data_IF_590239250019
#
_entry.id   IF_590239250019
#
_cell.length_a   1.000
_cell.length_b   1.000
_cell.length_c   1.000
_cell.angle_alpha   90.00
_cell.angle_beta   90.00
_cell.angle_gamma   90.00
#
_symmetry.space_group_name_H-M   'P 1'
#
loop_
_entity.id
_entity.type
_entity.pdbx_description
1 polymer ?
#
# COMPACT_ATOMS: atom_id res chain seq x y z
N UNK A 1 -58.90 35.37 52.77
CA UNK A 1 -58.11 36.74 52.75
C UNK A 1 -56.84 36.43 52.20
N UNK A 2 -56.17 35.94 51.64
CA UNK A 2 -54.37 35.54 51.55
C UNK A 2 -54.08 35.46 49.97
N UNK A 3 -53.96 36.99 49.35
CA UNK A 3 -53.72 37.65 48.04
C UNK A 3 -53.09 38.85 47.81
N UNK A 4 -52.23 38.84 48.47
CA UNK A 4 -51.25 39.58 47.38
C UNK A 4 -49.83 39.99 48.42
N UNK A 5 -49.53 39.38 49.61
CA UNK A 5 -48.59 39.32 49.91
C UNK A 5 -47.37 38.87 49.83
N UNK A 6 -47.41 37.31 49.18
CA UNK A 6 -46.65 36.27 48.80
C UNK A 6 -45.82 36.87 47.60
N UNK A 7 -46.75 37.60 46.26
CA UNK A 7 -46.43 37.68 45.04
C UNK A 7 -45.68 39.09 45.30
N UNK A 8 -45.52 39.87 46.24
CA UNK A 8 -44.22 41.14 46.50
C UNK A 8 -43.23 40.46 46.86
N UNK A 9 -42.82 39.40 47.70
CA UNK A 9 -42.51 38.39 48.61
C UNK A 9 -41.38 38.25 47.93
N UNK A 10 -41.75 37.31 46.37
CA UNK A 10 -41.20 36.39 45.32
C UNK A 10 -40.78 37.64 44.39
N UNK A 11 -40.81 38.57 43.82
CA UNK A 11 -40.97 39.61 43.17
C UNK A 11 -39.52 41.09 43.68
N UNK A 12 -39.34 40.53 45.13
CA UNK A 12 -38.44 41.00 45.85
C UNK A 12 -37.42 40.25 46.12
N UNK A 13 -37.88 38.99 46.05
CA UNK A 13 -36.77 37.84 45.84
C UNK A 13 -35.48 37.84 44.61
N UNK A 14 -36.27 38.17 43.55
CA UNK A 14 -35.99 37.76 42.09
C UNK A 14 -35.24 39.11 41.83
N UNK A 15 -35.87 40.22 42.34
CA UNK A 15 -35.12 41.40 41.71
C UNK A 15 -33.73 41.70 42.47
N UNK A 16 -33.80 41.10 43.77
CA UNK A 16 -32.37 40.90 44.75
C UNK A 16 -31.54 39.63 43.62
N UNK A 17 -32.21 38.72 43.47
CA UNK A 17 -31.21 37.60 42.59
C UNK A 17 -30.70 38.72 41.50
N UNK A 18 -31.29 39.12 40.76
CA UNK A 18 -30.87 39.78 39.61
C UNK A 18 -29.72 40.72 39.46
N UNK A 19 -29.94 41.42 40.91
CA UNK A 19 -29.21 42.59 41.22
C UNK A 19 -27.80 41.98 41.38
N UNK A 20 -27.67 40.68 42.56
CA UNK A 20 -26.53 40.01 42.83
C UNK A 20 -25.62 39.45 41.50
N UNK A 21 -26.25 38.76 40.45
CA UNK A 21 -25.76 38.43 39.30
C UNK A 21 -25.33 39.78 38.54
N UNK A 22 -26.03 40.58 38.68
CA UNK A 22 -25.50 41.93 37.47
C UNK A 22 -24.06 42.79 38.59
N UNK A 23 -23.72 42.02 39.56
CA UNK A 23 -22.89 42.56 40.21
C UNK A 23 -20.97 41.60 40.44
N UNK A 24 -21.35 40.30 39.79
CA UNK A 24 -20.39 39.19 39.18
C UNK A 24 -19.72 39.41 37.81
N UNK A 25 -20.47 40.24 37.02
CA UNK A 25 -20.20 40.24 35.55
C UNK A 25 -19.28 41.01 35.59
N UNK A 26 -17.59 41.19 36.65
CA UNK A 26 -16.78 42.41 35.41
C UNK A 26 -15.78 41.57 34.48
N UNK A 27 -16.05 42.46 33.60
CA UNK A 27 -15.26 42.65 32.46
C UNK A 27 -14.17 41.80 32.18
N UNK A 28 -13.60 40.91 31.83
CA UNK A 28 -12.28 40.67 31.46
C UNK A 28 -11.91 41.05 30.68
N UNK A 29 -11.08 42.32 31.02
CA UNK A 29 -10.81 43.11 29.58
C UNK A 29 -9.47 42.59 29.95
N UNK A 30 -8.93 41.56 28.55
CA UNK A 30 -7.58 41.50 28.29
C UNK A 30 -6.74 42.27 27.77
N UNK A 31 -5.72 42.90 28.67
CA UNK A 31 -4.82 43.76 28.41
C UNK A 31 -3.78 43.11 27.38
N UNK A 32 -3.53 43.48 26.13
CA UNK A 32 -2.71 43.39 24.93
C UNK A 32 -1.79 43.79 25.10
N UNK A 33 -0.31 43.53 25.29
CA UNK A 33 0.86 43.99 26.41
C UNK A 33 1.64 44.15 24.77
N UNK A 34 1.39 45.16 23.97
CA UNK A 34 2.31 44.69 22.60
C UNK A 34 3.50 44.74 23.18
N UNK A 35 4.76 44.01 22.48
CA UNK A 35 5.93 43.50 22.47
C UNK A 35 5.98 42.98 21.07
N UNK A 36 6.81 43.83 20.81
CA UNK A 36 8.16 43.45 19.63
C UNK A 36 7.67 43.22 17.69
N UNK A 37 7.33 44.35 17.43
CA UNK A 37 7.95 44.34 15.61
C UNK A 37 9.25 43.93 15.83
N UNK A 38 9.86 42.79 15.44
CA UNK A 38 11.17 42.18 14.57
C UNK A 38 10.68 42.10 12.93
N UNK A 39 11.42 43.14 12.34
CA UNK A 39 11.79 43.39 11.05
C UNK A 39 11.87 42.74 10.07
N UNK A 40 11.09 41.92 8.86
CA UNK A 40 11.95 40.98 8.21
C UNK A 40 12.92 41.72 7.37
N UNK A 41 14.40 41.16 7.35
CA UNK A 41 15.41 41.70 6.67
C UNK A 41 16.03 40.52 5.35
N UNK A 42 15.96 40.75 4.32
CA UNK A 42 16.30 39.43 3.34
C UNK A 42 17.82 39.89 3.59
N UNK A 43 18.43 38.37 3.70
CA UNK A 43 20.23 37.80 3.30
C UNK A 43 19.94 37.85 1.87
N UNK A 44 20.29 38.67 0.94
CA UNK A 44 21.25 38.04 0.02
C UNK A 44 22.73 37.55 -0.09
N UNK A 45 23.44 36.86 -0.59
CA UNK A 45 24.84 36.31 -0.93
C UNK A 45 25.57 35.64 -0.19
N UNK A 46 25.78 34.01 -0.11
CA UNK A 46 26.50 33.36 -0.14
C UNK A 46 26.80 32.32 -0.86
N UNK A 47 27.34 32.28 -1.87
CA UNK A 47 28.07 31.28 -3.41
C UNK A 47 27.55 29.59 -2.88
N UNK A 48 26.90 29.22 -4.35
CA UNK A 48 27.08 27.44 -4.41
C UNK A 48 28.08 27.27 -4.06
N UNK A 49 28.49 25.63 -4.34
CA UNK A 49 29.07 25.11 -5.34
C UNK A 49 28.24 24.44 -6.58
N UNK A 50 28.68 24.44 -7.68
CA UNK A 50 28.05 24.23 -8.78
C UNK A 50 28.17 22.41 -9.12
N UNK A 51 27.37 21.85 -9.35
CA UNK A 51 26.98 20.44 -9.75
C UNK A 51 25.87 20.59 -11.23
N UNK A 52 27.08 20.42 -12.08
CA UNK A 52 26.53 20.62 -13.71
C UNK A 52 25.31 19.92 -13.71
N UNK A 53 24.16 20.58 -14.34
CA UNK A 53 23.17 20.22 -14.76
C UNK A 53 23.47 19.78 -16.58
N UNK A 54 23.87 18.36 -16.58
CA UNK A 54 24.04 17.98 -18.49
C UNK A 54 22.40 17.96 -18.89
N UNK A 55 22.43 18.18 -20.19
CA UNK A 55 21.11 18.85 -20.71
C UNK A 55 20.62 18.19 -21.62
N UNK A 56 20.16 16.28 -21.46
CA UNK A 56 19.45 15.29 -22.60
C UNK A 56 18.40 14.36 -21.57
N UNK A 57 17.28 14.49 -21.65
CA UNK A 57 16.75 13.35 -20.63
C UNK A 57 14.71 13.74 -21.40
N UNK A 58 14.42 13.64 -22.64
CA UNK A 58 13.14 13.24 -23.03
C UNK A 58 13.27 11.96 -23.05
N UNK A 59 13.00 10.99 -22.22
CA UNK A 59 11.93 10.07 -22.67
C UNK A 59 11.68 8.81 -20.92
N UNK A 60 10.41 9.14 -21.00
CA UNK A 60 9.78 8.21 -19.93
C UNK A 60 9.88 6.78 -20.20
N UNK A 61 10.85 6.17 -19.52
CA UNK A 61 11.03 4.38 -19.44
C UNK A 61 10.14 3.92 -18.99
N UNK A 62 9.33 3.18 -19.51
CA UNK A 62 8.50 1.87 -19.26
C UNK A 62 9.38 0.61 -18.30
N UNK A 63 8.86 0.31 -17.52
CA UNK A 63 9.62 -1.17 -16.99
C UNK A 63 10.00 -2.32 -17.75
N UNK A 64 10.21 -2.39 -18.26
CA UNK A 64 10.20 -3.87 -18.98
C UNK A 64 11.35 -3.45 -20.18
N UNK A 65 12.33 -2.84 -20.29
CA UNK A 65 13.17 -2.55 -21.89
C UNK A 65 13.93 -3.86 -20.40
N UNK A 66 14.82 -4.75 -21.82
CA UNK A 66 15.87 -5.46 -21.13
C UNK A 66 17.49 -4.51 -20.81
N UNK A 67 17.72 -4.85 -19.37
CA UNK A 67 18.52 -3.93 -19.08
C UNK A 67 19.74 -4.00 -19.98
N UNK A 68 20.36 -3.07 -20.55
CA UNK A 68 22.05 -2.87 -20.97
C UNK A 68 22.88 -3.64 -20.24
N UNK A 69 23.64 -4.70 -20.45
CA UNK A 69 24.84 -5.48 -19.82
C UNK A 69 25.86 -4.15 -18.74
N UNK A 70 26.11 -4.33 -17.82
CA UNK A 70 26.81 -3.49 -17.07
C UNK A 70 28.40 -3.69 -17.56
N UNK A 71 29.07 -2.79 -17.10
CA UNK A 71 30.87 -2.86 -17.77
C UNK A 71 31.13 -4.11 -16.87
N UNK A 72 31.92 -5.20 -17.22
CA UNK A 72 32.58 -6.02 -16.10
C UNK A 72 33.91 -5.52 -15.48
N UNK A 73 33.86 -4.95 -14.09
CA UNK A 73 35.15 -5.10 -13.00
C UNK A 73 35.00 -6.40 -12.46
N UNK A 74 36.67 -7.13 -12.49
CA UNK A 74 36.61 -8.10 -12.42
C UNK A 74 36.91 -8.78 -10.95
N UNK A 75 35.82 -10.20 -10.84
CA UNK A 75 36.29 -10.59 -9.62
C UNK A 75 37.10 -11.30 -9.34
N UNK A 76 38.15 -11.22 -8.07
CA UNK A 76 39.56 -12.04 -7.91
C UNK A 76 39.20 -13.23 -7.39
N UNK A 77 38.70 -14.08 -7.82
CA UNK A 77 38.50 -15.57 -7.54
C UNK A 77 38.99 -16.03 -8.67
N UNK A 78 39.60 -17.27 -8.65
CA UNK A 78 40.44 -18.25 -9.82
C UNK A 78 39.26 -19.17 -10.08
N UNK A 79 39.11 -19.31 -11.15
CA UNK A 79 37.69 -20.67 -11.57
C UNK A 79 38.63 -21.67 -12.14
N UNK A 80 38.71 -23.03 -11.45
CA UNK A 80 39.59 -23.96 -11.65
C UNK A 80 38.17 -24.63 -12.92
N UNK A 81 39.10 -24.72 -14.06
CA UNK A 81 38.34 -26.04 -15.30
C UNK A 81 39.59 -26.84 -15.23
N UNK A 82 38.59 -28.15 -14.90
CA UNK A 82 39.13 -29.27 -15.20
C UNK A 82 38.85 -30.00 -16.94
N UNK A 83 39.83 -29.86 -17.07
CA UNK A 83 40.06 -30.72 -18.97
C UNK A 83 40.56 -31.86 -18.64
N UNK A 84 39.67 -33.05 -19.13
CA UNK A 84 40.16 -34.53 -19.21
C UNK A 84 41.03 -34.56 -20.97
N UNK A 85 42.73 -34.92 -20.08
CA UNK A 85 43.32 -35.26 -21.62
C UNK A 85 43.57 -36.21 -21.49
N UNK A 86 42.74 -37.04 -22.06
CA UNK A 86 42.59 -38.58 -22.50
C UNK A 86 43.13 -38.57 -24.04
N UNK A 87 44.75 -38.74 -24.61
CA UNK A 87 45.52 -38.89 -25.62
C UNK A 87 45.40 -40.74 -26.04
N UNK A 88 44.36 -41.35 -26.74
CA UNK A 88 44.86 -42.51 -27.36
C UNK A 88 45.26 -42.24 -28.82
N UNK A 89 46.49 -41.53 -29.06
CA UNK A 89 47.44 -42.03 -30.08
C UNK A 89 48.41 -42.64 -29.64
N UNK A 90 48.77 -43.79 -30.28
CA UNK A 90 49.80 -44.69 -30.61
C UNK A 90 50.13 -45.80 -29.56
N UNK A 91 48.90 -46.73 -30.53
CA UNK A 91 49.51 -48.56 -30.27
C UNK A 91 49.28 -49.69 -31.29
N UNK A 92 49.92 -49.17 -32.48
CA UNK A 92 49.65 -49.62 -33.87
C UNK A 92 51.23 -50.09 -33.82
N UNK A 93 51.59 -51.02 -33.30
CA UNK A 93 52.90 -52.11 -33.46
C UNK A 93 52.70 -52.35 -35.25
N UNK A 94 53.87 -51.96 -36.02
CA UNK A 94 54.28 -52.76 -37.45
C UNK A 94 54.54 -54.35 -37.43
N UNK A 95 53.47 -54.74 -38.20
CA UNK A 95 53.50 -55.99 -38.54
C UNK A 95 54.05 -56.58 -38.97
N UNK A 96 55.22 -57.17 -38.65
CA UNK A 96 56.21 -58.04 -39.33
C UNK A 96 55.77 -58.94 -40.73
N UNK A 97 56.53 -58.75 -41.94
CA UNK A 97 56.58 -59.15 -42.63
C UNK A 97 56.51 -61.10 -43.26
N UNK A 98 55.20 -61.47 -43.25
CA UNK A 98 55.14 -62.98 -43.37
C UNK A 98 55.31 -63.97 -44.75
N UNK A 99 56.13 -64.74 -45.02
CA UNK A 99 56.68 -64.82 -46.18
C UNK A 99 55.90 -65.34 -47.37
N UNK A 100 56.22 -65.63 -48.57
CA UNK A 100 55.61 -65.98 -49.69
C UNK A 100 54.89 -67.86 -49.23
N UNK A 101 53.81 -68.18 -49.35
CA UNK A 101 52.98 -69.86 -49.03
C UNK A 101 52.74 -69.83 -50.55
N UNK A 102 52.84 -71.34 -51.23
CA UNK A 102 52.03 -71.47 -52.98
C UNK A 102 50.69 -71.61 -52.79
N UNK A 103 50.95 -71.85 -54.24
CA UNK A 103 49.08 -71.65 -54.33
C UNK A 103 48.47 -72.49 -54.46
N UNK A 104 47.42 -72.91 -53.41
CA UNK A 104 46.44 -74.32 -53.67
C UNK A 104 44.97 -73.38 -53.11
N UNK A 105 43.87 -73.90 -53.65
CA UNK A 105 43.20 -74.20 -54.67
C UNK A 105 41.74 -73.72 -53.94
N UNK A 106 40.67 -73.77 -55.48
CA UNK A 106 39.40 -73.07 -55.10
C UNK A 106 38.54 -73.79 -54.27
N UNK A 107 38.01 -72.58 -53.27
CA UNK A 107 37.24 -72.78 -52.39
C UNK A 107 35.72 -72.53 -53.09
N UNK A 108 34.85 -72.87 -52.90
CA UNK A 108 33.24 -72.77 -53.23
C UNK A 108 32.87 -71.79 -52.55
N UNK A 109 32.11 -70.44 -53.81
CA UNK A 109 31.51 -69.17 -53.07
C UNK A 109 30.33 -69.71 -51.68
N UNK A 110 30.52 -69.72 -50.72
CA UNK A 110 29.68 -69.16 -49.50
C UNK A 110 28.55 -67.92 -49.72
N UNK A 111 27.52 -68.09 -50.03
CA UNK A 111 26.39 -66.83 -50.44
C UNK A 111 26.58 -65.69 -49.44
N UNK A 112 26.54 -64.74 -50.06
CA UNK A 112 26.60 -63.47 -49.05
C UNK A 112 25.51 -63.36 -48.69
N UNK A 113 25.86 -63.16 -47.36
CA UNK A 113 24.77 -62.56 -46.16
C UNK A 113 24.22 -61.52 -46.89
N UNK A 114 23.14 -61.50 -46.73
CA UNK A 114 21.86 -60.41 -47.09
C UNK A 114 22.16 -58.89 -46.40
N UNK A 115 22.17 -57.91 -47.07
CA UNK A 115 22.48 -56.71 -46.70
C UNK A 115 21.91 -56.02 -45.18
N UNK A 116 22.34 -55.75 -44.29
CA UNK A 116 21.68 -55.26 -43.22
C UNK A 116 20.32 -54.38 -43.17
N UNK A 117 19.63 -54.71 -42.60
CA UNK A 117 18.24 -53.94 -42.73
C UNK A 117 18.31 -52.02 -42.12
N UNK A 118 17.70 -51.58 -43.23
CA UNK A 118 17.40 -50.26 -42.37
C UNK A 118 17.60 -49.98 -40.95
N UNK A 119 18.51 -48.62 -40.80
CA UNK A 119 17.79 -48.28 -39.12
C UNK A 119 16.85 -47.49 -39.60
N UNK A 120 16.03 -47.93 -38.38
CA UNK A 120 14.60 -47.26 -38.15
C UNK A 120 15.18 -45.82 -37.95
N UNK A 121 13.78 -44.82 -38.01
CA UNK A 121 13.96 -43.72 -38.71
C UNK A 121 13.75 -43.44 -36.68
N UNK A 122 14.90 -42.32 -36.12
CA UNK A 122 14.79 -41.83 -35.01
C UNK A 122 13.26 -40.94 -34.81
N UNK A 123 12.70 -41.22 -33.55
CA UNK A 123 11.04 -40.22 -33.42
C UNK A 123 11.36 -39.06 -33.29
N UNK A 124 10.51 -38.62 -34.24
CA UNK A 124 10.47 -36.63 -33.75
C UNK A 124 10.22 -36.50 -32.21
N UNK A 125 10.88 -35.08 -32.44
CA UNK A 125 11.15 -34.68 -30.55
C UNK A 125 9.45 -34.08 -30.64
N UNK A 126 8.30 -34.38 -29.36
CA UNK A 126 7.31 -33.71 -29.31
C UNK A 126 7.64 -32.45 -29.12
N UNK A 127 6.10 -31.87 -29.61
CA UNK A 127 6.24 -30.33 -29.75
C UNK A 127 5.75 -29.34 -28.44
N UNK A 128 6.35 -28.63 -28.48
CA UNK A 128 6.70 -27.27 -27.43
C UNK A 128 4.51 -27.68 -26.77
N UNK A 129 5.04 -27.38 -25.31
CA UNK A 129 3.07 -27.20 -24.77
C UNK A 129 2.83 -26.18 -24.98
N UNK A 130 1.79 -25.82 -25.17
CA UNK A 130 0.99 -24.20 -25.16
C UNK A 130 1.90 -23.40 -24.19
N UNK A 131 2.05 -21.87 -24.41
CA UNK A 131 1.99 -21.38 -23.70
C UNK A 131 0.59 -21.36 -22.59
N UNK A 132 1.27 -21.14 -20.91
CA UNK A 132 0.10 -20.24 -19.77
C UNK A 132 -0.38 -19.44 -20.23
N UNK A 133 -1.77 -19.65 -19.67
CA UNK A 133 -2.22 -18.78 -19.89
C UNK A 133 -1.61 -16.98 -18.93
N UNK A 134 -2.30 -16.02 -19.37
CA UNK A 134 -1.69 -14.47 -19.35
C UNK A 134 -2.01 -14.40 -17.59
N UNK A 135 -1.26 -13.95 -16.71
CA UNK A 135 -0.94 -13.64 -15.64
C UNK A 135 -2.20 -12.52 -15.33
N UNK A 136 -3.50 -12.52 -14.40
CA UNK A 136 -4.46 -11.66 -14.53
C UNK A 136 -4.04 -10.72 -13.49
N UNK A 137 -3.84 -9.88 -13.73
CA UNK A 137 -3.47 -8.51 -12.46
C UNK A 137 -4.11 -8.49 -11.99
N UNK A 138 -4.88 -8.16 -10.52
CA UNK A 138 -6.10 -7.31 -10.36
C UNK A 138 -5.35 -6.22 -9.12
N UNK A 139 -6.13 -5.55 -9.56
CA UNK A 139 -6.15 -4.05 -8.65
C UNK A 139 -7.48 -3.87 -8.01
N UNK A 140 -6.93 -2.82 -6.89
CA UNK A 140 -7.82 -2.36 -5.57
C UNK A 140 -7.19 -0.99 -4.74
N UNK A 141 -7.56 -0.12 -4.78
CA UNK A 141 -7.17 0.84 -4.16
C UNK A 141 -8.32 1.99 -3.89
N UNK A 142 -8.13 2.66 -2.96
CA UNK A 142 -8.54 4.04 -2.45
C UNK A 142 -8.13 4.85 -1.93
N UNK A 143 -7.92 6.42 -1.74
CA UNK A 143 -7.22 7.01 -0.49
C UNK A 143 -8.56 8.21 -0.46
N UNK A 144 -9.35 8.54 0.84
CA UNK A 144 -9.96 9.74 0.72
C UNK A 144 -9.88 10.92 2.25
N UNK A 145 -10.13 11.70 1.85
CA UNK A 145 -9.79 12.84 2.83
C UNK A 145 -11.36 13.18 3.23
N UNK A 146 -11.58 14.04 4.65
CA UNK A 146 -12.62 14.33 5.07
C UNK A 146 -12.13 15.85 5.62
N UNK A 147 -12.51 17.34 5.09
CA UNK A 147 -11.89 18.41 5.53
C UNK A 147 -13.36 18.80 6.66
N UNK A 148 -14.10 18.46 6.61
CA UNK A 148 -15.36 18.74 7.51
C UNK A 148 -15.28 17.86 8.87
N UNK A 149 -14.99 18.96 10.04
CA UNK A 149 -15.14 18.28 11.51
C UNK A 149 -17.11 17.28 11.61
N UNK A 150 -16.32 16.45 12.45
CA UNK A 150 -18.02 15.91 12.83
C UNK A 150 -17.93 15.17 14.22
N UNK A 151 -18.65 15.82 14.99
CA UNK A 151 -19.46 15.42 15.86
C UNK A 151 -20.28 13.70 15.46
N UNK A 152 -20.20 13.25 16.66
CA UNK A 152 -21.08 12.19 17.10
C UNK A 152 -22.61 12.12 17.53
N UNK A 153 -23.17 11.41 16.63
CA UNK A 153 -24.69 11.64 16.92
C UNK A 153 -24.93 11.18 18.46
N UNK A 154 -26.57 10.46 18.65
CA UNK A 154 -27.40 9.62 19.63
C UNK A 154 -26.98 8.42 18.92
N UNK A 155 -27.39 8.13 17.69
CA UNK A 155 -26.95 6.94 16.96
C UNK A 155 -25.12 6.81 15.84
N UNK A 156 -25.36 5.30 16.02
CA UNK A 156 -23.98 5.22 15.27
C UNK A 156 -24.09 6.12 14.08
N UNK A 157 -23.06 6.87 13.78
CA UNK A 157 -22.79 7.36 12.44
C UNK A 157 -21.69 6.62 11.17
N UNK A 158 -22.06 6.95 10.13
CA UNK A 158 -20.78 6.27 9.35
C UNK A 158 -20.32 7.58 9.00
N UNK A 159 -18.48 7.78 8.94
CA UNK A 159 -17.79 8.86 8.38
C UNK A 159 -18.25 9.06 7.29
N UNK A 160 -18.51 9.69 6.60
CA UNK A 160 -18.37 10.08 5.03
C UNK A 160 -17.44 11.04 4.96
N UNK A 161 -16.79 11.10 3.57
CA UNK A 161 -15.88 11.64 3.30
C UNK A 161 -15.90 12.67 1.89
N UNK A 162 -15.44 13.81 2.11
CA UNK A 162 -15.67 14.80 1.14
C UNK A 162 -14.46 14.99 0.12
N UNK A 163 -13.51 14.60 -0.07
CA UNK A 163 -12.56 14.61 -1.06
C UNK A 163 -11.70 13.32 -1.27
N UNK A 164 -11.28 12.95 -2.73
CA UNK A 164 -11.33 11.83 -3.39
C UNK A 164 -9.69 12.24 -3.91
N UNK A 165 -8.81 11.37 -3.29
CA UNK A 165 -7.32 11.57 -3.93
C UNK A 165 -6.92 10.64 -4.52
N UNK A 166 -7.52 9.02 -4.74
CA UNK A 166 -7.67 7.65 -5.10
C UNK A 166 -8.94 7.10 -4.78
N UNK A 167 -9.26 7.02 -6.25
CA UNK A 167 -10.08 5.66 -6.29
C UNK A 167 -10.77 4.86 -7.39
N UNK A 168 -10.08 3.80 -7.67
CA UNK A 168 -9.99 2.98 -8.62
C UNK A 168 -10.93 1.93 -8.34
N UNK A 169 -11.52 2.22 -10.25
CA UNK A 169 -13.25 1.70 -10.47
C UNK A 169 -14.15 2.21 -9.42
N UNK A 170 -13.65 3.09 -8.80
CA UNK A 170 -14.91 3.76 -8.08
C UNK A 170 -15.40 2.86 -6.71
N UNK A 171 -14.24 1.49 -6.67
CA UNK A 171 -14.75 0.80 -5.57
C UNK A 171 -15.47 1.38 -4.11
N UNK A 172 -14.78 2.84 -3.19
CA UNK A 172 -15.14 3.33 -2.80
C UNK A 172 -16.54 4.73 -2.90
N UNK A 173 -17.28 4.40 -2.21
CA UNK A 173 -18.58 5.39 -2.32
C UNK A 173 -18.41 6.28 -1.79
N UNK A 174 -18.52 7.36 -2.21
CA UNK A 174 -18.40 8.68 -1.19
C UNK A 174 -19.67 9.23 -0.75
N UNK A 175 -20.98 8.42 -1.01
CA UNK A 175 -21.95 8.81 -0.81
C UNK A 175 -22.40 8.23 0.58
N UNK A 176 -21.91 7.32 0.77
CA UNK A 176 -22.21 6.03 1.77
C UNK A 176 -20.93 6.34 2.75
N UNK A 177 -19.79 5.98 2.43
CA UNK A 177 -18.41 6.04 3.18
C UNK A 177 -18.26 4.92 3.62
N UNK A 178 -18.25 4.42 2.23
CA UNK A 178 -18.21 3.01 2.08
C UNK A 178 -16.77 2.01 1.23
N UNK A 179 -16.15 1.26 1.36
CA UNK A 179 -15.47 0.58 0.18
C UNK A 179 -15.95 -0.43 0.14
N UNK A 180 -16.18 -0.91 -0.99
CA UNK A 180 -16.83 -2.49 -1.59
C UNK A 180 -16.23 -2.93 -2.24
N UNK A 181 -15.48 -4.46 -1.96
CA UNK A 181 -14.94 -5.34 -2.05
C UNK A 181 -15.27 -6.16 -3.60
N UNK A 182 -15.34 -5.68 -4.60
CA UNK A 182 -15.15 -6.44 -6.24
C UNK A 182 -13.69 -7.34 -6.39
N UNK A 183 -12.63 -7.38 -5.87
CA UNK A 183 -11.90 -8.20 -5.89
C UNK A 183 -11.36 -9.02 -4.35
N UNK A 184 -11.47 -10.16 -4.42
CA UNK A 184 -11.38 -11.34 -3.05
C UNK A 184 -10.22 -11.12 -2.98
N UNK A 185 -9.72 -10.68 -1.39
CA UNK A 185 -8.13 -11.00 -1.24
C UNK A 185 -7.55 -10.17 0.11
N UNK A 186 -6.30 -10.17 0.37
CA UNK A 186 -5.77 -9.66 1.15
C UNK A 186 -5.69 -8.02 0.69
N UNK A 187 -6.33 -6.94 1.96
CA UNK A 187 -6.34 -5.51 1.64
C UNK A 187 -5.85 -5.33 3.28
N UNK A 188 -4.39 -4.43 2.82
CA UNK A 188 -4.30 -3.11 3.97
C UNK A 188 -5.17 -2.01 4.18
N UNK A 189 -5.66 -1.75 5.46
CA UNK A 189 -6.17 -0.50 5.55
C UNK A 189 -5.50 0.66 6.62
N UNK A 190 -5.67 1.89 6.13
CA UNK A 190 -4.98 2.61 7.19
C UNK A 190 -5.76 3.92 7.43
N UNK A 191 -5.96 4.74 8.81
CA UNK A 191 -7.14 5.79 8.92
C UNK A 191 -6.38 6.60 9.89
N UNK A 192 -6.01 7.32 9.49
CA UNK A 192 -5.55 8.29 9.88
C UNK A 192 -6.70 9.94 10.40
N UNK A 193 -6.90 10.22 11.76
CA UNK A 193 -7.92 11.57 12.47
C UNK A 193 -7.02 11.88 13.10
N UNK A 194 -7.09 13.21 13.12
CA UNK A 194 -6.48 14.33 14.34
C UNK A 194 -7.93 14.41 15.36
N UNK A 195 -7.43 14.71 16.69
CA UNK A 195 -8.12 14.31 17.72
C UNK A 195 -8.86 16.26 17.71
N UNK A 196 -10.05 16.45 18.46
CA UNK A 196 -10.57 17.66 19.09
C UNK A 196 -10.01 18.20 20.40
N UNK A 197 -9.72 19.19 20.77
CA UNK A 197 -9.61 19.21 21.99
C UNK A 197 -10.58 19.17 22.70
N UNK A 198 -10.50 18.86 24.27
CA UNK A 198 -11.36 18.50 25.75
C UNK A 198 -12.60 17.33 24.72
N UNK A 199 -12.65 16.62 23.88
CA UNK A 199 -13.46 16.09 23.22
C UNK A 199 -12.72 14.41 23.11
N UNK A 200 -13.37 13.44 23.15
CA UNK A 200 -12.94 11.93 22.99
C UNK A 200 -13.07 11.93 21.51
N UNK A 201 -12.31 10.84 20.84
CA UNK A 201 -11.95 10.62 19.75
C UNK A 201 -12.23 9.10 19.39
N UNK A 202 -13.27 8.61 19.24
CA UNK A 202 -13.53 6.91 19.14
C UNK A 202 -14.44 6.59 18.34
N UNK A 203 -13.40 5.78 17.10
CA UNK A 203 -13.68 5.83 15.30
C UNK A 203 -13.91 4.01 15.77
N UNK A 204 -14.84 3.47 15.15
CA UNK A 204 -14.47 1.92 14.40
C UNK A 204 -14.29 1.90 13.23
N UNK A 205 -13.17 1.06 13.35
CA UNK A 205 -13.22 0.27 11.26
C UNK A 205 -13.67 -1.00 11.32
N UNK A 206 -14.92 -0.96 10.66
CA UNK A 206 -15.68 -2.03 10.49
C UNK A 206 -15.25 -2.62 9.22
N UNK A 207 -16.12 -3.92 9.45
CA UNK A 207 -15.75 -4.94 8.68
C UNK A 207 -17.74 -5.57 8.19
N UNK A 208 -18.01 -5.02 7.24
CA UNK A 208 -19.58 -5.33 7.20
C UNK A 208 -20.41 -5.05 8.69
N UNK A 209 -20.95 -5.76 9.44
CA UNK A 209 -21.42 -5.39 10.69
C UNK A 209 -20.16 -5.49 12.09
N UNK A 210 -19.37 -6.12 11.81
CA UNK A 210 -18.27 -6.37 12.94
C UNK A 210 -17.05 -5.13 12.88
N UNK A 211 -17.07 -4.95 14.17
CA UNK A 211 -15.88 -3.96 15.06
C UNK A 211 -14.29 -4.87 14.43
N UNK A 212 -13.46 -4.12 13.25
CA UNK A 212 -12.39 -4.99 13.71
C UNK A 212 -10.96 -4.51 14.55
N UNK A 213 -11.17 -3.00 14.53
CA UNK A 213 -10.28 -2.05 15.15
C UNK A 213 -11.16 -1.14 15.71
N UNK A 214 -10.24 -0.52 16.54
CA UNK A 214 -10.72 0.93 17.20
C UNK A 214 -9.50 1.83 17.21
N UNK A 215 -9.98 3.26 16.71
CA UNK A 215 -9.08 4.60 16.82
C UNK A 215 -9.46 5.44 18.04
N UNK A 216 -9.08 4.97 19.24
CA UNK A 216 -9.37 6.06 20.17
C UNK A 216 -8.09 7.04 21.11
N UNK A 217 -8.48 8.52 21.51
CA UNK A 217 -7.88 9.14 21.85
C UNK A 217 -8.69 9.58 22.87
N UNK A 218 -8.44 9.99 24.34
CA UNK A 218 -8.94 9.92 25.37
C UNK A 218 -9.13 11.54 25.56
N UNK A 219 -10.11 12.61 26.15
CA UNK A 219 -10.06 14.46 25.87
C UNK A 219 -8.58 14.72 26.76
N UNK A 220 -7.96 15.72 25.80
CA UNK A 220 -6.88 16.40 25.83
C UNK A 220 -7.00 18.04 25.93
N UNK A 221 -6.31 18.56 26.68
CA UNK A 221 -5.97 19.83 26.43
C UNK A 221 -5.21 20.18 25.04
N UNK A 222 -4.62 19.45 24.24
CA UNK A 222 -3.74 19.08 23.04
C UNK A 222 -4.73 18.04 22.46
N UNK A 223 -4.42 18.42 21.40
CA UNK A 223 -5.10 17.93 20.49
C UNK A 223 -3.69 17.14 19.58
N UNK A 224 -4.03 15.79 18.84
CA UNK A 224 -3.07 14.89 18.89
C UNK A 224 -3.38 14.12 16.83
N UNK A 225 -2.55 13.59 16.09
CA UNK A 225 -2.61 13.38 15.61
C UNK A 225 -2.77 11.31 15.69
N UNK A 226 -4.05 10.81 15.28
CA UNK A 226 -3.73 9.31 15.87
C UNK A 226 -4.05 8.42 14.37
N UNK A 227 -3.44 7.26 14.40
CA UNK A 227 -3.21 6.50 13.11
C UNK A 227 -3.81 5.02 13.44
N UNK A 228 -4.64 4.47 12.91
CA UNK A 228 -4.73 2.89 12.99
C UNK A 228 -4.64 2.53 11.49
N UNK A 229 -4.40 0.99 11.74
CA UNK A 229 -3.72 0.18 10.53
C UNK A 229 -4.04 -0.90 10.69
N UNK A 230 -4.92 -1.63 10.13
CA UNK A 230 -4.94 -3.32 10.09
C UNK A 230 -4.88 -3.91 8.54
N UNK A 231 -4.76 -5.34 8.30
CA UNK A 231 -4.56 -6.29 7.18
C UNK A 231 -5.59 -7.12 7.52
N UNK A 232 -7.25 -6.66 6.45
CA UNK A 232 -7.99 -7.87 6.57
C UNK A 232 -8.24 -8.49 5.36
N UNK A 233 -8.22 -9.81 5.29
CA UNK A 233 -8.89 -10.97 3.97
C UNK A 233 -10.43 -9.84 3.99
N UNK A 234 -10.90 -10.11 2.48
CA UNK A 234 -12.22 -9.96 1.91
C UNK A 234 -12.26 -10.36 1.02
N UNK A 235 -13.95 -11.04 0.83
CA UNK A 235 -14.44 -11.54 0.28
C UNK A 235 -15.60 -10.54 -0.68
N UNK A 236 -15.87 -11.49 -2.24
CA UNK A 236 -16.88 -10.33 -2.65
C UNK A 236 -17.97 -9.63 -1.84
N UNK A 237 -18.26 -8.43 -2.23
CA UNK A 237 -19.17 -7.82 -1.63
C UNK A 237 -19.09 -7.13 -0.22
N UNK A 238 -18.21 -7.83 0.44
CA UNK A 238 -17.36 -6.82 1.50
C UNK A 238 -17.14 -5.87 1.84
N UNK A 239 -18.07 -5.15 2.77
CA UNK A 239 -17.91 -3.73 2.86
C UNK A 239 -17.11 -3.20 4.52
N UNK A 240 -16.08 -1.91 3.90
CA UNK A 240 -14.85 -1.33 4.97
C UNK A 240 -15.40 -0.42 4.73
N UNK A 241 -15.45 0.32 6.24
CA UNK A 241 -16.17 1.75 6.38
C UNK A 241 -15.97 2.31 7.85
N UNK A 242 -15.67 3.33 8.17
CA UNK A 242 -15.32 4.37 9.32
C UNK A 242 -16.86 4.86 10.33
N UNK A 243 -16.82 4.33 11.43
CA UNK A 243 -18.10 4.71 11.73
C UNK A 243 -17.39 5.54 13.41
N UNK A 244 -18.21 6.80 13.95
CA UNK A 244 -17.89 7.38 15.57
C UNK A 244 -18.65 6.47 16.27
N UNK A 245 -18.37 6.47 16.94
CA UNK A 245 -18.80 5.40 18.44
C UNK A 245 -19.81 6.46 19.09
N UNK A 246 -20.92 5.89 19.31
CA UNK A 246 -22.46 6.92 19.83
C UNK A 246 -22.08 6.96 21.55
N UNK A 247 -23.03 8.34 21.42
CA UNK A 247 -23.31 8.11 23.21
C UNK A 247 -23.15 9.46 23.64
N UNK A 248 -23.17 9.85 25.06
CA UNK A 248 -23.14 11.33 25.54
C UNK A 248 -21.52 11.46 25.77
N UNK A 249 -20.64 10.95 25.40
CA UNK A 249 -18.99 11.10 25.57
C UNK A 249 -18.40 12.54 24.60
N UNK A 250 -19.05 13.11 24.07
CA UNK A 250 -19.46 14.34 23.20
C UNK A 250 -18.13 14.21 22.32
N UNK A 251 -18.06 12.33 21.69
CA UNK A 251 -17.28 12.07 20.77
C UNK A 251 -16.57 13.30 19.69
N UNK A 252 -16.01 13.46 19.10
CA UNK A 252 -15.79 14.06 17.83
C UNK A 252 -14.33 14.30 17.10
N UNK A 253 -14.26 14.21 15.98
CA UNK A 253 -13.36 14.63 14.97
C UNK A 253 -12.77 16.06 14.44
N UNK A 254 -11.68 16.25 14.79
CA UNK A 254 -10.98 17.94 14.19
C UNK A 254 -10.49 17.63 12.78
N UNK A 255 -11.60 18.42 12.38
CA UNK A 255 -10.63 19.09 10.23
C UNK A 255 -11.32 20.14 10.37
N UNK A 256 -10.74 20.86 9.34
CA UNK A 256 -11.15 22.37 8.83
C UNK A 256 -11.02 22.09 7.25
N UNK A 257 -11.72 23.30 6.77
CA UNK A 257 -12.21 23.62 5.26
C UNK A 257 -10.61 23.93 4.57
N UNK A 258 -9.49 23.97 5.39
CA UNK A 258 -8.17 24.19 3.91
C UNK A 258 -7.64 23.14 4.23
N UNK A 259 -7.25 22.68 5.19
CA UNK A 259 -6.40 21.18 5.84
C UNK A 259 -7.31 20.07 5.92
N UNK A 260 -6.79 18.76 5.28
CA UNK A 260 -6.86 17.58 5.52
C UNK A 260 -6.15 16.50 6.40
N UNK A 261 -7.03 16.78 7.47
CA UNK A 261 -6.65 15.86 8.99
C UNK A 261 -6.84 14.77 8.60
N UNK A 262 -8.02 14.51 8.27
CA UNK A 262 -8.82 12.98 8.25
C UNK A 262 -8.48 12.51 7.26
N UNK A 263 -8.15 10.92 6.98
CA UNK A 263 -7.70 10.16 5.93
C UNK A 263 -7.90 8.72 5.97
N UNK A 264 -8.32 7.96 5.29
CA UNK A 264 -8.65 6.61 4.95
C UNK A 264 -8.21 6.10 3.74
N UNK A 265 -7.54 5.41 3.26
CA UNK A 265 -6.52 4.34 2.26
C UNK A 265 -6.95 3.13 3.18
N UNK A 266 -6.67 2.29 1.21
CA UNK A 266 -6.75 1.20 1.23
C UNK A 266 -6.31 0.43 -0.17
N UNK A 267 -6.05 -0.54 0.31
CA UNK A 267 -5.08 -0.99 -1.37
C UNK A 267 -5.06 -2.70 -0.80
N UNK A 268 -5.74 -3.32 -2.14
CA UNK A 268 -4.91 -4.60 -2.14
C UNK A 268 -3.90 -5.17 -2.57
N UNK A 269 -3.42 -6.14 -1.45
CA UNK A 269 -1.66 -6.83 -1.91
C UNK A 269 -1.72 -7.87 -2.08
N UNK A 270 -3.10 -8.98 -2.22
CA UNK A 270 -2.99 -9.84 -3.06
C UNK A 270 -4.16 -10.37 -3.25
N UNK A 271 -4.64 -10.47 -4.71
CA UNK A 271 -5.85 -11.65 -4.75
C UNK A 271 -5.92 -12.64 -4.38
N UNK A 272 -6.80 -13.30 -4.27
CA UNK A 272 -7.28 -14.53 -3.87
C UNK A 272 -7.49 -15.17 -5.31
N UNK A 273 -6.69 -16.44 -5.59
CA UNK A 273 -6.77 -17.44 -6.73
C UNK A 273 -7.85 -17.63 -6.37
N UNK A 274 -8.10 -17.23 -7.62
CA UNK A 274 -9.58 -19.02 -8.01
C UNK A 274 -8.74 -20.35 -8.15
N UNK A 275 -8.82 -21.44 -7.63
CA UNK A 275 -8.17 -22.44 -7.14
C UNK A 275 -8.78 -23.51 -8.34
#
# INVERSE_FOLDING_TARGET
>A
MSGPAKIKMLVSSLVLLMVVFAKWVEPYIAQYRDVGQDTYEPRENQRSPEYYRDGSGTECRRCCDPAEEAPQYASPYPQYNIVPQINITILKGEKGDTGERGPYGKMGKSGQSGPRGPHGMKGNKGSIGAPGEPCKSYYAAFSVGRKKALHSNDYYQTMIFDTEFVNLYGHFNMFTGKFFCYVPGIYFFSLNAHSWNQKETYLHLMKNEQEMAILYAQPSDRSIMQSQSLMLELERDDQVWIRLYKGERENAVFSDDFDTYITFSGYLIKAKSEG
#
